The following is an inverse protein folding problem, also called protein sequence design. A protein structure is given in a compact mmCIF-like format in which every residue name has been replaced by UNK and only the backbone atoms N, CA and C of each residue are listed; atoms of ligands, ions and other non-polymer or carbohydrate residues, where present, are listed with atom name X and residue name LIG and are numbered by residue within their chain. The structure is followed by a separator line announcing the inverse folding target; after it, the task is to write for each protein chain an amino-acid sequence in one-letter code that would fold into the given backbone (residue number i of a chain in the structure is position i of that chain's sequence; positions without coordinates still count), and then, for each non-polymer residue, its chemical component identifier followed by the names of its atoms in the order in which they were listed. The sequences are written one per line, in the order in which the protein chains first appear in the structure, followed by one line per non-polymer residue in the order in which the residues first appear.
data_IF_718740937278
#
_entry.id   IF_718740937278
#
_cell.length_a   1.000
_cell.length_b   1.000
_cell.length_c   1.000
_cell.angle_alpha   90.00
_cell.angle_beta   90.00
_cell.angle_gamma   90.00
#
_symmetry.space_group_name_H-M   'P 1'
#
loop_
_entity.id
_entity.type
_entity.pdbx_description
1 polymer ?
#
# COMPACT_ATOMS: atom_id res chain seq x y z
N UNK A 1 -5.40 33.07 -49.30
CA UNK A 1 -6.02 31.71 -48.61
C UNK A 1 -4.82 31.01 -48.28
N UNK A 2 -4.56 30.62 -47.08
CA UNK A 2 -3.72 29.90 -45.51
C UNK A 2 -3.88 29.45 -44.83
N UNK A 3 -5.10 28.73 -44.67
CA UNK A 3 -5.22 28.09 -43.58
C UNK A 3 -5.53 26.53 -43.42
N UNK A 4 -4.95 25.52 -44.38
CA UNK A 4 -5.44 24.22 -43.66
C UNK A 4 -4.16 23.66 -43.03
N UNK A 5 -3.00 24.85 -42.85
CA UNK A 5 -1.86 24.02 -41.57
C UNK A 5 -1.91 23.84 -40.28
N UNK A 6 -2.52 24.95 -40.43
CA UNK A 6 -2.85 24.95 -38.96
C UNK A 6 -4.17 24.21 -38.54
N UNK A 7 -5.22 23.99 -38.93
CA UNK A 7 -6.32 22.98 -38.43
C UNK A 7 -5.31 21.97 -38.19
N UNK A 8 -4.36 20.94 -39.08
CA UNK A 8 -3.81 20.05 -38.61
C UNK A 8 -3.17 20.04 -37.59
N UNK A 9 -2.41 20.81 -37.57
CA UNK A 9 -2.02 20.99 -36.15
C UNK A 9 -2.24 20.79 -34.94
N UNK A 10 -3.52 21.73 -34.96
CA UNK A 10 -4.56 21.25 -33.81
C UNK A 10 -5.12 19.99 -33.72
N UNK A 11 -5.95 19.39 -35.17
CA UNK A 11 -5.66 18.12 -34.74
C UNK A 11 -4.59 16.51 -34.34
N UNK A 12 -3.88 17.25 -33.99
CA UNK A 12 -2.48 16.27 -34.27
C UNK A 12 -2.75 16.39 -32.48
N UNK A 13 -2.54 17.69 -31.92
CA UNK A 13 -2.58 17.55 -30.85
C UNK A 13 -3.70 17.36 -29.76
N UNK A 14 -4.40 17.14 -30.41
CA UNK A 14 -6.08 16.37 -29.71
C UNK A 14 -5.91 15.09 -29.40
N UNK A 15 -5.12 14.36 -30.53
CA UNK A 15 -4.57 12.80 -30.37
C UNK A 15 -3.69 12.20 -29.37
N UNK A 16 -2.85 13.22 -28.52
CA UNK A 16 -1.80 12.89 -27.29
C UNK A 16 -3.02 13.03 -25.79
N UNK A 17 -4.12 12.34 -25.83
CA UNK A 17 -5.17 12.55 -24.68
C UNK A 17 -4.79 11.25 -24.11
N UNK A 18 -3.58 11.18 -23.59
CA UNK A 18 -2.50 10.19 -23.02
C UNK A 18 -3.49 9.32 -21.88
N UNK A 19 -3.70 8.15 -21.68
CA UNK A 19 -4.36 7.73 -20.40
C UNK A 19 -3.53 8.37 -19.16
N UNK A 20 -3.64 8.56 -18.39
CA UNK A 20 -3.51 8.96 -16.90
C UNK A 20 -3.50 8.21 -16.22
N UNK A 21 -1.90 7.24 -15.79
CA UNK A 21 -1.74 6.38 -14.76
C UNK A 21 -0.95 6.93 -13.84
N UNK A 22 -1.58 6.68 -12.62
CA UNK A 22 -1.05 6.94 -11.11
C UNK A 22 -0.74 5.91 -10.78
N UNK A 23 -0.15 5.97 -9.46
CA UNK A 23 0.54 4.94 -8.75
C UNK A 23 0.91 5.47 -7.56
N UNK A 24 0.46 4.89 -6.02
CA UNK A 24 0.20 5.56 -5.16
C UNK A 24 0.08 4.52 -3.72
N UNK A 25 0.79 5.13 -2.30
CA UNK A 25 0.52 3.82 -1.11
C UNK A 25 -0.77 3.92 -0.75
N UNK A 26 -1.52 3.01 -0.31
CA UNK A 26 -2.97 2.43 -0.11
C UNK A 26 -3.37 3.30 1.84
N UNK A 27 -1.88 3.78 2.05
CA UNK A 27 -1.95 4.61 3.49
C UNK A 27 -2.12 6.32 2.70
N UNK A 28 -1.99 6.52 1.98
CA UNK A 28 -1.75 7.95 1.07
C UNK A 28 -3.13 7.64 0.21
N UNK A 29 -3.77 6.47 0.51
CA UNK A 29 -5.05 6.43 -0.44
C UNK A 29 -6.69 7.73 -0.48
N UNK A 30 -6.07 8.74 0.12
CA UNK A 30 -7.38 10.20 0.20
C UNK A 30 -8.04 10.54 -0.81
N UNK A 31 -8.22 10.68 -1.74
CA UNK A 31 -8.73 11.45 -3.17
C UNK A 31 -8.55 12.52 -2.64
N UNK A 32 -7.96 12.87 -3.87
CA UNK A 32 -7.54 14.73 -4.09
C UNK A 32 -9.04 15.19 -4.58
N UNK A 33 -9.97 15.38 -4.37
CA UNK A 33 -11.44 15.66 -4.48
C UNK A 33 -12.50 15.49 -4.33
N UNK A 34 -12.01 14.94 -3.15
CA UNK A 34 -13.64 14.66 -1.89
C UNK A 34 -13.57 16.49 -1.08
N UNK A 35 -13.38 17.35 -2.21
CA UNK A 35 -13.53 18.90 -1.80
C UNK A 35 -15.05 19.48 -1.18
N UNK A 36 -14.76 19.13 0.42
CA UNK A 36 -16.03 19.46 1.40
C UNK A 36 -16.06 19.19 2.40
N UNK A 37 -14.86 18.65 3.27
CA UNK A 37 -14.14 18.51 4.41
C UNK A 37 -13.22 19.37 4.62
N UNK A 38 -13.32 20.40 4.99
CA UNK A 38 -12.33 21.45 5.59
C UNK A 38 -12.53 21.21 7.32
N UNK A 39 -12.96 20.12 7.45
CA UNK A 39 -12.71 19.81 9.01
C UNK A 39 -11.61 19.80 9.24
N UNK A 40 -11.02 20.50 10.55
CA UNK A 40 -10.07 20.00 10.91
C UNK A 40 -9.25 18.94 11.37
N UNK A 41 -9.78 17.88 10.57
CA UNK A 41 -8.72 16.45 11.25
C UNK A 41 -7.77 16.92 10.02
N UNK A 42 -6.78 16.80 10.52
CA UNK A 42 -5.34 17.41 9.80
C UNK A 42 -5.46 15.39 9.53
N UNK A 43 -5.22 16.04 8.02
CA UNK A 43 -5.05 14.63 6.78
C UNK A 43 -3.34 14.61 7.72
N UNK A 44 -3.54 13.12 8.51
CA UNK A 44 -1.68 13.00 8.96
C UNK A 44 -0.67 12.94 7.96
N UNK A 45 -0.15 13.84 8.10
CA UNK A 45 0.84 13.96 6.89
C UNK A 45 1.58 13.31 6.73
N UNK A 46 1.40 12.26 5.15
CA UNK A 46 2.04 11.24 4.92
C UNK A 46 3.42 11.22 4.63
N UNK A 47 4.26 10.67 5.50
CA UNK A 47 5.72 11.03 6.30
C UNK A 47 6.20 9.41 5.26
N UNK A 48 6.38 9.06 4.19
CA UNK A 48 6.30 8.31 3.74
C UNK A 48 6.26 6.51 4.52
N UNK A 49 6.95 5.71 3.74
CA UNK A 49 6.77 4.38 4.09
C UNK A 49 7.62 4.06 4.85
N UNK A 50 8.21 2.56 5.71
CA UNK A 50 9.36 2.25 6.33
C UNK A 50 9.83 1.41 5.16
N UNK A 51 10.75 1.17 4.96
CA UNK A 51 11.35 0.10 3.80
C UNK A 51 11.45 -0.75 3.73
N UNK A 52 10.99 -1.80 2.96
CA UNK A 52 11.73 -3.45 3.27
C UNK A 52 13.09 -3.38 3.87
N UNK A 53 13.78 -2.90 3.27
CA UNK A 53 15.15 -3.03 3.93
C UNK A 53 15.03 -2.83 5.47
N UNK A 54 15.10 -1.81 5.91
CA UNK A 54 14.31 -1.60 7.37
C UNK A 54 14.01 -2.54 8.36
N UNK A 55 12.74 -2.82 7.36
CA UNK A 55 12.26 -4.10 8.73
C UNK A 55 12.34 -4.95 8.58
N UNK A 56 13.18 -5.58 7.68
CA UNK A 56 14.09 -7.03 7.39
C UNK A 56 15.67 -7.01 7.58
N UNK A 57 16.01 -5.84 7.96
CA UNK A 57 17.27 -5.84 8.37
C UNK A 57 18.37 -5.99 7.81
N UNK A 58 18.08 -5.86 6.33
CA UNK A 58 18.89 -5.99 5.34
C UNK A 58 19.77 -4.74 4.79
N UNK A 59 20.74 -4.86 5.21
CA UNK A 59 21.67 -3.34 5.01
C UNK A 59 22.34 -3.97 3.23
N UNK A 60 22.48 -2.48 2.53
CA UNK A 60 23.23 -2.26 1.18
C UNK A 60 24.41 -2.69 1.26
N UNK A 61 25.45 -1.84 2.16
CA UNK A 61 26.61 -2.15 2.31
C UNK A 61 27.10 -3.35 3.19
N UNK A 62 26.83 -3.97 3.41
CA UNK A 62 26.96 -5.19 4.15
C UNK A 62 27.80 -6.21 3.22
N UNK A 63 29.34 -6.29 3.45
CA UNK A 63 29.59 -7.37 2.52
C UNK A 63 29.32 -8.68 2.93
N UNK A 64 28.80 -9.71 2.11
CA UNK A 64 28.38 -10.87 2.35
C UNK A 64 29.20 -12.18 1.83
N UNK A 65 29.83 -13.01 2.69
CA UNK A 65 31.04 -14.24 2.29
C UNK A 65 29.93 -15.32 1.77
N UNK A 66 30.05 -15.99 0.74
CA UNK A 66 29.52 -17.21 0.59
C UNK A 66 29.40 -18.10 1.43
N UNK A 67 30.28 -18.11 2.69
CA UNK A 67 29.82 -18.83 3.57
C UNK A 67 28.61 -18.52 4.49
N UNK A 68 28.37 -17.34 4.64
CA UNK A 68 27.25 -16.36 4.65
C UNK A 68 26.26 -17.35 4.49
N UNK A 69 25.70 -17.15 2.97
CA UNK A 69 24.75 -17.66 2.27
C UNK A 69 24.81 -18.95 2.43
N UNK A 70 25.47 -19.99 2.78
CA UNK A 70 25.61 -21.46 2.53
C UNK A 70 25.09 -21.53 4.54
N UNK A 71 25.79 -20.94 4.97
CA UNK A 71 25.00 -21.24 6.89
C UNK A 71 23.57 -20.62 6.79
N UNK A 72 23.15 -19.34 6.13
CA UNK A 72 21.53 -19.15 5.85
C UNK A 72 21.00 -20.59 5.57
N UNK A 73 21.40 -20.63 3.99
CA UNK A 73 20.15 -21.46 3.08
C UNK A 73 20.18 -22.77 4.43
N UNK A 74 21.34 -23.40 5.17
CA UNK A 74 21.28 -24.56 5.77
C UNK A 74 20.16 -24.27 7.19
N UNK A 75 19.73 -23.43 7.40
CA UNK A 75 19.26 -23.16 8.73
C UNK A 75 17.84 -22.32 8.61
N UNK A 76 17.52 -21.86 6.89
CA UNK A 76 16.17 -21.03 6.53
C UNK A 76 15.13 -21.93 6.85
N UNK A 77 14.56 -21.14 7.33
CA UNK A 77 12.86 -22.20 8.19
C UNK A 77 11.97 -21.12 7.58
N UNK A 78 11.11 -21.51 6.58
CA UNK A 78 9.53 -20.61 6.62
C UNK A 78 8.98 -20.25 7.62
N UNK A 79 9.23 -18.65 7.66
CA UNK A 79 8.18 -17.86 8.85
C UNK A 79 6.88 -17.97 8.73
N UNK A 80 6.20 -18.44 9.87
CA UNK A 80 4.68 -18.82 9.68
C UNK A 80 4.13 -18.30 10.52
N UNK A 81 2.46 -17.81 10.87
CA UNK A 81 2.44 -17.48 12.08
C UNK A 81 1.01 -18.85 12.40
N UNK A 82 1.14 -19.13 14.13
CA UNK A 82 0.75 -20.23 14.23
C UNK A 82 -0.32 -19.84 14.95
N UNK A 83 -1.65 -20.14 14.80
CA UNK A 83 -2.63 -20.39 15.73
C UNK A 83 -2.65 -19.67 17.22
N UNK A 84 -3.51 -18.54 17.28
CA UNK A 84 -3.23 -17.86 18.45
C UNK A 84 -2.08 -16.99 18.76
N UNK A 85 -1.01 -17.66 17.85
CA UNK A 85 0.60 -16.41 18.16
C UNK A 85 0.08 -14.64 18.12
N UNK A 86 0.87 -13.90 19.01
CA UNK A 86 0.26 -12.48 19.50
C UNK A 86 1.35 -12.12 17.87
N UNK A 87 0.76 -11.11 17.24
CA UNK A 87 1.45 -10.50 16.57
C UNK A 87 1.30 -8.59 16.42
N UNK A 88 2.53 -7.98 16.37
CA UNK A 88 2.88 -6.46 15.89
C UNK A 88 2.64 -6.50 14.38
N UNK A 89 1.60 -5.80 14.49
CA UNK A 89 0.55 -5.68 12.90
C UNK A 89 1.23 -4.13 12.48
N UNK A 90 2.19 -4.08 11.49
CA UNK A 90 2.10 -2.40 11.01
C UNK A 90 1.88 -2.79 9.48
N UNK A 91 1.29 -1.17 9.28
CA UNK A 91 0.82 -0.68 7.77
C UNK A 91 1.71 0.36 7.47
N UNK A 92 3.04 -0.23 6.25
CA UNK A 92 3.78 1.11 6.20
C UNK A 92 3.01 1.87 5.79
N UNK A 93 3.59 3.47 6.23
CA UNK A 93 2.85 4.84 5.98
C UNK A 93 1.74 5.15 6.66
N UNK A 94 1.15 4.34 7.54
CA UNK A 94 0.39 4.40 8.46
C UNK A 94 0.79 4.88 10.06
N UNK A 95 -0.11 5.76 10.64
CA UNK A 95 -0.15 5.89 12.09
C UNK A 95 0.08 4.63 13.01
N UNK A 96 -1.46 4.10 12.05
CA UNK A 96 -2.33 2.88 12.65
C UNK A 96 -3.03 2.02 11.47
N UNK A 97 -2.63 0.92 11.52
CA UNK A 97 -3.33 -0.25 10.80
C UNK A 97 -4.88 0.06 10.11
N UNK A 98 -5.41 -0.26 8.96
CA UNK A 98 -6.68 -0.16 8.61
C UNK A 98 -7.55 -1.19 9.46
N UNK A 99 -8.45 -0.50 9.48
CA UNK A 99 -9.58 -1.18 10.66
C UNK A 99 -10.10 -2.60 10.17
N UNK A 100 -10.42 -2.88 8.69
CA UNK A 100 -10.52 -4.05 8.22
C UNK A 100 -9.69 -5.54 8.36
N UNK A 101 -8.15 -4.95 7.94
CA UNK A 101 -7.03 -5.85 8.39
C UNK A 101 -6.84 -5.84 9.96
N UNK A 102 -7.26 -5.15 10.37
CA UNK A 102 -6.82 -5.18 11.89
C UNK A 102 -7.86 -6.56 12.61
N UNK A 103 -8.99 -6.63 12.30
CA UNK A 103 -10.42 -7.18 12.54
C UNK A 103 -10.46 -8.66 12.25
N UNK A 104 -9.97 -8.98 10.72
CA UNK A 104 -10.04 -9.90 10.36
C UNK A 104 -8.82 -10.78 10.88
N UNK A 105 -7.50 -10.11 11.45
CA UNK A 105 -6.18 -10.34 11.33
C UNK A 105 -6.69 -11.13 12.52
N UNK A 106 -7.84 -10.76 13.72
CA UNK A 106 -8.05 -10.69 15.21
C UNK A 106 -9.23 -12.04 15.39
N UNK A 107 -9.65 -12.26 14.24
CA UNK A 107 -10.35 -13.50 13.96
C UNK A 107 -9.49 -15.08 14.26
N UNK A 108 -7.93 -14.90 14.15
CA UNK A 108 -6.99 -15.71 13.95
C UNK A 108 -5.95 -15.49 15.41
N UNK A 109 -5.91 -14.67 15.46
CA UNK A 109 -4.69 -13.74 16.34
C UNK A 109 -4.93 -12.59 17.49
N UNK A 110 -4.03 -12.63 18.18
CA UNK A 110 -3.82 -11.76 18.98
C UNK A 110 -2.95 -10.44 18.28
N UNK A 111 -3.79 -9.17 17.97
CA UNK A 111 -2.87 -8.57 17.18
C UNK A 111 -2.98 -6.96 18.01
N UNK A 112 -1.67 -6.63 17.98
CA UNK A 112 -1.02 -5.52 18.65
C UNK A 112 -0.68 -4.64 17.38
N UNK A 113 -1.48 -3.47 17.52
CA UNK A 113 -1.16 -2.04 16.48
C UNK A 113 0.18 -1.68 16.47
N UNK A 114 0.85 -1.29 16.03
CA UNK A 114 2.04 -0.10 15.89
C UNK A 114 2.20 0.62 14.51
N UNK A 115 2.32 1.48 14.72
CA UNK A 115 2.95 2.90 13.89
C UNK A 115 3.82 2.61 12.60
N UNK A 116 3.63 2.73 11.62
CA UNK A 116 4.38 1.95 10.22
C UNK A 116 4.78 3.62 9.56
N UNK A 117 4.71 4.46 10.46
CA UNK A 117 5.20 5.77 9.98
C UNK A 117 7.22 6.22 10.32
N UNK A 118 7.56 6.30 9.30
CA UNK A 118 9.47 6.04 9.50
C UNK A 118 9.35 7.62 10.93
N UNK A 119 10.60 7.32 11.30
CA UNK A 119 11.16 8.55 12.43
C UNK A 119 11.62 9.45 11.54
N UNK A 120 11.25 10.61 11.39
CA UNK A 120 11.50 12.04 11.18
C UNK A 120 12.24 12.61 11.80
N UNK A 121 13.75 13.20 11.57
CA UNK A 121 14.16 13.98 12.09
C UNK A 121 13.64 15.78 11.82
N UNK A 122 13.94 16.48 12.55
CA UNK A 122 13.82 18.06 12.11
C UNK A 122 15.18 18.13 11.86
N UNK A 123 16.12 18.85 10.89
CA UNK A 123 16.79 18.92 10.85
C UNK A 123 16.99 20.61 10.94
N UNK A 124 18.59 21.01 11.77
CA UNK A 124 19.07 22.63 11.83
C UNK A 124 18.16 23.69 10.81
N UNK A 125 17.86 23.11 10.21
CA UNK A 125 16.98 24.22 8.82
C UNK A 125 15.70 24.44 8.52
N UNK A 126 15.26 23.29 9.85
CA UNK A 126 13.53 23.06 9.70
C UNK A 126 13.20 22.32 8.48
N UNK A 127 13.87 21.53 7.91
CA UNK A 127 13.51 20.52 7.13
C UNK A 127 13.44 19.38 7.51
N UNK A 128 12.32 18.79 7.37
CA UNK A 128 11.65 17.19 8.01
C UNK A 128 12.56 15.93 6.63
N UNK A 129 13.44 15.73 7.54
CA UNK A 129 14.45 14.40 7.29
C UNK A 129 13.95 13.03 7.60
N UNK A 130 13.78 12.04 7.08
CA UNK A 130 13.94 10.89 7.34
C UNK A 130 15.25 10.47 7.96
N UNK A 131 15.24 9.82 8.84
CA UNK A 131 16.34 9.12 9.86
C UNK A 131 16.76 8.62 8.99
N UNK A 132 17.96 8.49 8.62
CA UNK A 132 18.90 6.92 8.43
C UNK A 132 19.61 6.18 9.06
N UNK A 133 18.44 5.11 9.29
CA UNK A 133 19.26 4.10 10.05
C UNK A 133 20.11 3.16 9.41
N UNK A 134 20.75 2.45 10.01
CA UNK A 134 21.12 0.79 9.73
C UNK A 134 19.57 0.08 10.02
N UNK A 135 19.64 -0.21 8.64
CA UNK A 135 18.38 -1.25 9.08
C UNK A 135 18.52 -2.49 9.84
N UNK A 136 19.98 -3.41 10.18
CA UNK A 136 19.80 -4.10 11.23
C UNK A 136 19.64 -3.46 12.03
N UNK A 137 19.54 -2.66 12.89
CA UNK A 137 19.57 -1.62 13.96
C UNK A 137 18.03 -1.41 14.01
N UNK A 138 17.83 -0.95 13.24
CA UNK A 138 15.99 -0.84 12.99
C UNK A 138 15.21 -1.71 13.65
N UNK A 139 15.51 -3.13 12.53
CA UNK A 139 15.34 -3.93 12.60
C UNK A 139 15.11 -4.79 14.38
N UNK A 140 16.55 -5.03 14.75
CA UNK A 140 17.09 -5.42 16.09
C UNK A 140 15.57 -4.20 17.09
N UNK A 141 15.67 -3.29 16.91
CA UNK A 141 15.18 -1.84 17.53
C UNK A 141 13.41 -2.94 17.52
N UNK A 142 12.68 -3.18 16.15
CA UNK A 142 11.69 -3.37 16.40
C UNK A 142 11.06 -4.31 16.92
N UNK A 143 12.07 -5.83 16.96
CA UNK A 143 12.34 -7.47 17.25
C UNK A 143 11.59 -7.01 19.29
N UNK A 144 12.96 -5.86 19.08
CA UNK A 144 12.77 -5.92 20.80
C UNK A 144 11.75 -5.12 21.24
N UNK A 145 10.86 -4.31 20.84
CA UNK A 145 9.58 -3.60 20.86
C UNK A 145 8.28 -4.53 20.60
N UNK A 146 8.06 -5.25 20.16
CA UNK A 146 7.66 -6.50 19.32
C UNK A 146 7.85 -7.49 20.61
N UNK A 147 9.12 -8.42 21.42
CA UNK A 147 9.10 -8.94 22.50
C UNK A 147 8.63 -8.32 23.49
N UNK A 148 8.74 -7.02 24.01
CA UNK A 148 8.37 -6.37 25.75
C UNK A 148 7.06 -6.17 24.98
N UNK A 149 6.37 -6.33 24.06
CA UNK A 149 4.80 -6.14 23.73
C UNK A 149 4.20 -7.98 24.01
N UNK A 150 4.94 -8.51 24.23
CA UNK A 150 4.14 -10.25 23.94
C UNK A 150 4.30 -10.82 22.85
N UNK A 151 4.82 -9.89 21.89
CA UNK A 151 4.80 -10.40 20.16
C UNK A 151 5.58 -11.53 20.26
N UNK A 152 4.68 -12.48 19.27
CA UNK A 152 5.60 -13.76 18.55
C UNK A 152 6.15 -13.41 17.17
N UNK A 153 5.44 -12.48 16.60
CA UNK A 153 5.91 -12.54 15.18
C UNK A 153 5.63 -10.85 14.78
N UNK A 154 6.20 -10.31 14.05
CA UNK A 154 5.60 -9.39 13.59
C UNK A 154 5.15 -9.28 11.72
N UNK A 155 4.01 -8.63 11.57
CA UNK A 155 3.66 -8.62 10.18
C UNK A 155 3.59 -6.85 9.82
N UNK A 156 4.55 -7.25 8.89
CA UNK A 156 4.25 -5.59 8.11
C UNK A 156 3.87 -5.75 6.70
N UNK A 157 2.83 -4.61 6.18
CA UNK A 157 2.82 -4.76 5.21
C UNK A 157 2.53 -3.08 4.15
N UNK A 158 2.39 -3.57 3.04
CA UNK A 158 2.40 -2.12 2.32
C UNK A 158 1.62 -2.37 0.95
N UNK A 159 1.25 -1.30 1.19
CA UNK A 159 0.13 -1.64 -0.41
C UNK A 159 0.31 -1.08 -1.54
N UNK A 160 -0.04 -1.11 -2.94
CA UNK A 160 -0.03 0.25 -3.52
C UNK A 160 -1.37 0.30 -4.72
N UNK A 161 -1.99 1.47 -4.54
CA UNK A 161 -3.40 1.17 -5.11
C UNK A 161 -2.95 2.22 -6.28
N UNK A 162 -3.05 1.33 -7.70
CA UNK A 162 -2.45 1.83 -8.55
C UNK A 162 -4.15 2.21 -9.54
N UNK A 163 -3.76 3.65 -10.29
CA UNK A 163 -5.52 4.01 -11.03
C UNK A 163 -5.16 4.57 -12.25
N UNK A 164 -6.08 3.90 -13.53
CA UNK A 164 -6.16 4.04 -14.54
C UNK A 164 -6.98 4.66 -14.96
N UNK A 165 -7.21 6.08 -15.81
CA UNK A 165 -8.48 6.73 -16.32
C UNK A 165 -8.56 6.83 -17.78
N UNK A 166 -9.34 6.01 -18.50
CA UNK A 166 -9.86 6.39 -19.55
C UNK A 166 -10.86 7.33 -20.33
N UNK A 167 -10.25 8.42 -20.95
CA UNK A 167 -11.44 9.43 -21.58
C UNK A 167 -12.49 8.36 -22.32
N UNK A 168 -13.42 8.45 -21.90
CA UNK A 168 -14.70 7.92 -23.12
C UNK A 168 -14.76 8.84 -24.27
N UNK A 169 -15.59 8.31 -25.15
CA UNK A 169 -15.87 9.32 -26.69
C UNK A 169 -17.06 10.38 -26.11
N UNK A 170 -17.79 9.79 -25.03
CA UNK A 170 -18.84 11.01 -24.94
C UNK A 170 -18.04 12.32 -24.13
N UNK A 171 -16.58 12.47 -23.63
CA UNK A 171 -16.23 13.40 -23.42
C UNK A 171 -16.45 14.53 -24.51
N UNK A 172 -15.98 14.24 -25.21
CA UNK A 172 -16.60 15.28 -26.22
C UNK A 172 -17.34 15.86 -26.78
N UNK A 173 -18.60 16.17 -26.01
CA UNK A 173 -20.18 16.70 -26.03
C UNK A 173 -19.77 16.99 -24.12
N UNK A 174 -19.77 16.59 -23.38
CA UNK A 174 -19.49 16.63 -22.03
C UNK A 174 -19.32 18.33 -22.08
N UNK A 175 -19.22 19.66 -22.68
CA UNK A 175 -19.03 20.57 -22.17
C UNK A 175 -20.46 21.18 -22.45
N UNK A 176 -21.49 20.64 -23.02
CA UNK A 176 -23.06 21.04 -23.30
C UNK A 176 -22.97 21.08 -21.36
N UNK A 177 -23.71 21.75 -20.87
CA UNK A 177 -23.54 21.77 -19.33
C UNK A 177 -25.14 20.50 -19.01
N UNK A 178 -25.98 20.72 -19.90
CA UNK A 178 -27.10 19.37 -19.49
C UNK A 178 -26.75 18.06 -19.70
N UNK A 179 -25.76 18.35 -20.69
CA UNK A 179 -25.13 16.54 -21.36
C UNK A 179 -24.24 16.35 -20.11
N UNK A 180 -23.37 16.61 -19.74
CA UNK A 180 -22.25 16.61 -18.60
C UNK A 180 -22.94 15.92 -17.77
N UNK A 181 -24.03 16.06 -17.01
CA UNK A 181 -24.39 15.79 -16.32
C UNK A 181 -25.25 14.23 -16.41
N UNK A 182 -25.45 13.79 -17.05
CA UNK A 182 -26.07 12.80 -17.79
C UNK A 182 -25.78 11.19 -18.29
N UNK A 183 -24.15 11.73 -18.99
CA UNK A 183 -23.50 10.99 -19.70
C UNK A 183 -21.83 10.75 -18.58
N UNK A 184 -21.52 9.56 -18.64
CA UNK A 184 -20.56 9.32 -18.14
C UNK A 184 -19.61 9.52 -19.73
N UNK A 185 -18.25 10.43 -18.44
CA UNK A 185 -17.32 11.03 -19.65
C UNK A 185 -16.12 9.97 -19.23
N UNK A 186 -16.09 9.38 -18.12
CA UNK A 186 -15.05 8.45 -18.12
C UNK A 186 -14.85 7.45 -17.61
N UNK A 187 -13.90 5.79 -17.50
CA UNK A 187 -13.73 5.02 -16.82
C UNK A 187 -12.83 4.76 -16.48
N UNK A 188 -12.62 4.27 -14.65
CA UNK A 188 -11.33 4.55 -14.15
C UNK A 188 -11.41 2.85 -13.82
N UNK A 189 -9.81 2.63 -13.78
CA UNK A 189 -9.85 1.47 -13.26
C UNK A 189 -8.94 1.38 -12.30
N UNK A 190 -8.98 0.79 -11.27
CA UNK A 190 -8.26 0.46 -9.89
C UNK A 190 -7.50 -1.04 -9.48
N UNK A 191 -6.62 -0.83 -9.46
CA UNK A 191 -6.26 -2.62 -8.87
C UNK A 191 -5.51 -1.65 -7.27
N UNK A 192 -5.25 -2.55 -6.78
CA UNK A 192 -4.75 -3.00 -5.21
C UNK A 192 -3.71 -3.92 -5.40
N UNK A 193 -2.32 -4.05 -4.93
CA UNK A 193 -1.42 -4.99 -4.29
C UNK A 193 -1.06 -4.71 -3.08
N UNK A 194 -0.78 -5.86 -2.77
CA UNK A 194 -0.65 -6.16 -1.37
C UNK A 194 0.94 -6.88 -1.10
N UNK A 195 1.58 -6.40 -0.06
CA UNK A 195 2.85 -7.34 0.14
C UNK A 195 3.09 -7.68 1.63
N UNK A 196 3.27 -8.65 1.96
CA UNK A 196 3.27 -8.89 3.72
C UNK A 196 4.28 -9.50 3.97
N UNK A 197 4.95 -8.94 5.06
CA UNK A 197 6.26 -9.60 5.57
C UNK A 197 5.98 -10.33 6.91
N UNK A 198 6.44 -11.05 6.68
CA UNK A 198 6.50 -11.89 8.72
C UNK A 198 7.94 -12.13 8.52
N UNK A 199 8.40 -11.39 10.30
CA UNK A 199 9.67 -11.71 10.80
C UNK A 199 9.01 -12.37 11.98
N UNK A 200 9.90 -14.14 12.60
CA UNK A 200 10.11 -13.91 13.77
C UNK A 200 10.81 -13.28 14.55
N UNK A 201 10.46 -13.01 15.45
CA UNK A 201 10.84 -12.12 16.62
C UNK A 201 12.08 -12.90 17.30
N UNK A 202 12.24 -14.14 17.65
CA UNK A 202 13.47 -14.99 18.19
C UNK A 202 14.25 -15.03 17.46
N UNK A 203 14.25 -15.27 16.19
CA UNK A 203 15.55 -15.56 15.13
C UNK A 203 15.71 -14.93 13.96
N UNK A 204 14.78 -13.69 14.12
CA UNK A 204 14.80 -12.70 13.15
C UNK A 204 14.75 -13.08 11.51
N UNK A 205 14.31 -14.89 11.19
CA UNK A 205 13.81 -15.05 10.15
C UNK A 205 12.32 -14.60 9.67
N UNK A 206 12.66 -14.75 8.71
CA UNK A 206 11.33 -13.68 7.48
C UNK A 206 11.16 -14.56 6.20
N UNK A 207 9.81 -14.43 6.57
CA UNK A 207 9.46 -14.78 4.77
C UNK A 207 8.25 -13.77 3.98
N UNK A 208 8.42 -13.16 3.08
CA UNK A 208 7.46 -12.55 1.92
C UNK A 208 6.65 -12.85 1.61
N UNK A 209 5.53 -12.47 0.98
CA UNK A 209 4.50 -13.09 -0.21
C UNK A 209 3.53 -11.88 -0.36
N UNK A 210 3.19 -11.90 -1.53
CA UNK A 210 2.17 -10.99 -2.49
C UNK A 210 0.85 -11.57 -2.51
N UNK A 211 -0.30 -11.53 -1.66
CA UNK A 211 -1.56 -12.03 -1.88
C UNK A 211 -2.11 -11.72 -3.63
N UNK A 212 -3.06 -12.12 -3.68
CA UNK A 212 -3.65 -12.30 -5.20
C UNK A 212 -4.66 -10.32 -5.39
N UNK A 213 -3.87 -9.81 -5.97
CA UNK A 213 -4.28 -8.80 -6.55
C UNK A 213 -5.53 -8.41 -7.25
N UNK A 214 -6.34 -7.54 -6.63
CA UNK A 214 -7.61 -7.17 -6.93
C UNK A 214 -7.82 -5.61 -7.96
N UNK A 215 -8.42 -5.65 -9.02
CA UNK A 215 -8.78 -5.17 -10.10
C UNK A 215 -10.39 -4.87 -9.81
N UNK A 216 -10.58 -3.35 -9.91
CA UNK A 216 -12.06 -3.19 -10.58
C UNK A 216 -11.82 -1.59 -11.66
N UNK A 217 -12.92 -1.86 -12.75
CA UNK A 217 -13.71 -0.91 -13.48
C UNK A 217 -14.58 0.14 -13.26
N UNK A 218 -14.82 0.94 -13.42
CA UNK A 218 -16.35 1.71 -13.16
C UNK A 218 -15.58 2.99 -14.16
N UNK A 219 -17.80 2.81 -14.31
CA UNK A 219 -18.03 4.31 -15.21
C UNK A 219 -18.36 5.70 -14.25
N UNK A 220 -18.14 6.52 -14.40
CA UNK A 220 -18.47 7.73 -13.41
C UNK A 220 -18.52 8.71 -14.22
N UNK A 221 -19.73 9.91 -13.94
CA UNK A 221 -19.85 11.40 -14.12
C UNK A 221 -19.16 12.07 -13.30
N UNK A 222 -18.65 13.04 -13.97
CA UNK A 222 -18.16 14.29 -13.12
C UNK A 222 -18.19 14.40 -11.88
N UNK A 223 -20.10 15.09 -11.51
CA UNK A 223 -20.27 15.24 -10.13
C UNK A 223 -20.08 14.51 -9.11
N UNK A 224 -20.09 13.36 -9.47
CA UNK A 224 -20.15 12.29 -8.53
C UNK A 224 -18.41 11.05 -7.97
N UNK A 225 -17.87 11.56 -8.90
CA UNK A 225 -16.54 11.05 -9.49
C UNK A 225 -15.83 10.50 -8.05
N UNK A 226 -15.02 11.93 -6.80
CA UNK A 226 -14.47 11.32 -5.63
C UNK A 226 -15.36 10.70 -4.95
N UNK A 227 -16.36 10.28 -4.25
CA UNK A 227 -17.53 9.37 -3.41
C UNK A 227 -17.24 7.92 -4.12
N UNK A 228 -17.67 7.80 -5.64
CA UNK A 228 -17.71 6.40 -6.28
C UNK A 228 -15.88 5.71 -5.86
N UNK A 229 -15.08 6.64 -6.26
CA UNK A 229 -13.59 6.64 -6.24
C UNK A 229 -13.04 6.00 -4.80
N UNK A 230 -13.39 6.76 -3.60
CA UNK A 230 -13.41 6.61 -2.46
C UNK A 230 -13.71 5.03 -1.90
N UNK A 231 -15.28 4.67 -2.41
CA UNK A 231 -16.00 3.39 -1.95
C UNK A 231 -15.30 2.55 -2.83
N UNK A 232 -14.36 2.68 -3.94
CA UNK A 232 -14.02 1.96 -4.76
C UNK A 232 -13.27 1.09 -4.11
N UNK A 233 -12.05 2.26 -4.05
CA UNK A 233 -10.95 1.75 -3.00
C UNK A 233 -11.38 1.09 -1.55
N UNK A 234 -11.97 2.07 -0.75
CA UNK A 234 -12.38 1.10 0.35
C UNK A 234 -12.32 -0.38 0.21
N UNK A 235 -13.56 -1.48 -0.91
CA UNK A 235 -13.88 -2.15 -0.99
C UNK A 235 -12.73 -3.15 -1.55
N UNK A 236 -12.18 -2.04 -2.46
CA UNK A 236 -10.50 -3.21 -3.08
C UNK A 236 -9.80 -3.41 -2.19
N UNK A 237 -9.30 -2.33 -0.64
CA UNK A 237 -9.10 -2.45 0.25
C UNK A 237 -9.41 -3.89 1.50
N UNK A 238 -10.56 -3.91 1.12
CA UNK A 238 -11.25 -4.91 1.96
C UNK A 238 -10.52 -6.23 1.30
N UNK A 239 -10.96 -6.26 0.08
CA UNK A 239 -10.65 -7.71 -0.59
C UNK A 239 -9.38 -8.29 -0.63
N UNK A 240 -8.49 -7.47 -0.82
CA UNK A 240 -7.04 -7.63 -0.58
C UNK A 240 -6.64 -7.37 0.85
N UNK A 241 -7.35 -7.19 1.69
CA UNK A 241 -6.64 -7.51 3.27
C UNK A 241 -7.09 -9.21 3.60
N UNK A 242 -8.61 -9.56 2.63
CA UNK A 242 -9.29 -11.25 3.48
C UNK A 242 -8.54 -11.84 2.45
N UNK A 243 -8.25 -11.27 1.22
CA UNK A 243 -6.88 -12.40 0.92
C UNK A 243 -5.34 -12.69 1.66
N UNK A 244 -5.17 -11.37 1.49
CA UNK A 244 -3.71 -11.46 2.66
C UNK A 244 -4.12 -12.38 4.06
N UNK A 245 -5.31 -11.94 4.58
CA UNK A 245 -5.47 -13.06 5.90
C UNK A 245 -5.78 -14.37 5.70
N UNK A 246 -6.73 -14.82 4.30
CA UNK A 246 -6.62 -16.14 3.92
C UNK A 246 -5.15 -17.10 3.78
N UNK A 247 -4.62 -16.12 3.14
CA UNK A 247 -2.82 -16.70 2.69
C UNK A 247 -2.15 -17.05 3.35
N UNK A 248 -2.16 -15.96 5.20
CA UNK A 248 -1.30 -15.90 6.52
C UNK A 248 -1.98 -17.33 6.64
N UNK A 249 -3.59 -17.38 6.75
CA UNK A 249 -3.83 -18.62 7.41
C UNK A 249 -3.95 -20.08 6.62
N UNK A 250 -3.82 -20.09 5.62
CA UNK A 250 -3.51 -21.03 4.75
C UNK A 250 -2.18 -21.73 4.85
N UNK A 251 -0.97 -20.68 5.11
CA UNK A 251 0.59 -21.22 5.02
C UNK A 251 0.72 -21.67 6.59
N UNK A 252 -0.14 -21.67 7.39
CA UNK A 252 -0.57 -22.24 8.70
C UNK A 252 -1.00 -23.54 9.27
N UNK A 253 -2.00 -23.91 7.90
CA UNK A 253 -2.63 -24.92 7.86
C UNK A 253 -2.20 -26.23 7.21
N UNK A 254 -1.01 -25.81 6.21
CA UNK A 254 -0.31 -26.83 5.51
C UNK A 254 0.28 -27.63 6.44
N UNK A 255 1.02 -27.13 7.38
CA UNK A 255 1.54 -28.32 8.33
C UNK A 255 0.92 -28.53 9.47
N UNK A 256 -0.11 -28.83 9.58
CA UNK A 256 -1.12 -29.64 10.46
C UNK A 256 -1.36 -31.20 9.97
N UNK A 257 -0.98 -31.00 8.86
CA UNK A 257 -1.15 -32.46 7.82
C UNK A 257 -0.08 -32.85 7.34
N UNK A 258 1.13 -32.77 7.99
CA UNK A 258 2.40 -33.43 7.34
C UNK A 258 3.06 -34.01 8.86
#
# INVERSE_FOLDING_TARGET
MKTPKLFCLFLLCALLAGCAKTSRSISHSGYPGSGGYRGTDQAFDYRGEVSEFDVLGISREQITSEQEIQRALSRAKPVRARRDSSILLIQSGAPVPDAPMVAGLSEHFTVVSFTGIPRVRQSASGAMQTESYDPETYSKSLRLTAARGGCDLIVCYWGMLESESENLPTKTVSWVPVVNWLLPDEKQHMRIRLKVALIDIRTGDWSVFSPKSFEQARISTSPRRGVVDQRQVERLKKQAYEAAIAEMVKRHSDLASQ
#
